data_IF_060885716001
#
_entry.id   IF_060885716001
#
_cell.length_a   1.000
_cell.length_b   1.000
_cell.length_c   1.000
_cell.angle_alpha   90.00
_cell.angle_beta   90.00
_cell.angle_gamma   90.00
#
_symmetry.space_group_name_H-M   'P 1'
#
loop_
_entity.id
_entity.type
_entity.pdbx_description
1 polymer ?
#
# COMPACT_ATOMS: atom_id res chain seq x y z
N UNK A 1 -0.34 -18.92 -16.02
CA UNK A 1 0.16 -19.65 -14.86
C UNK A 1 0.47 -18.56 -13.83
N UNK A 2 0.89 -17.51 -14.04
CA UNK A 2 0.79 -16.68 -12.86
C UNK A 2 -0.29 -15.97 -12.05
N UNK A 3 -1.42 -16.00 -12.89
CA UNK A 3 -2.80 -16.04 -12.35
C UNK A 3 -3.76 -16.89 -11.42
N UNK A 4 -3.48 -18.40 -12.17
CA UNK A 4 -3.61 -19.40 -11.52
C UNK A 4 -3.12 -19.60 -10.17
N UNK A 5 -2.17 -19.78 -10.05
CA UNK A 5 -1.30 -19.78 -8.79
C UNK A 5 -1.42 -18.48 -7.33
N UNK A 6 -2.16 -17.07 -7.37
CA UNK A 6 -2.63 -16.41 -6.40
C UNK A 6 -3.74 -17.05 -6.50
N UNK A 7 -4.98 -17.20 -7.61
CA UNK A 7 -6.52 -18.14 -7.33
C UNK A 7 -6.31 -18.86 -6.98
N UNK A 8 -5.45 -20.62 -6.79
CA UNK A 8 -5.43 -21.20 -6.14
C UNK A 8 -4.73 -21.22 -4.71
N UNK A 9 -4.13 -19.74 -3.93
CA UNK A 9 -3.20 -20.15 -3.04
C UNK A 9 -4.41 -19.09 -2.15
N UNK A 10 -5.31 -18.64 -2.93
CA UNK A 10 -6.43 -17.62 -2.02
C UNK A 10 -7.71 -18.53 -1.98
N UNK A 11 -8.02 -19.38 -2.43
CA UNK A 11 -9.01 -20.33 -2.82
C UNK A 11 -8.75 -21.31 -1.38
N UNK A 12 -7.04 -21.40 -1.56
CA UNK A 12 -6.61 -22.50 -0.14
C UNK A 12 -6.91 -21.84 0.94
N UNK A 13 -6.46 -20.40 1.51
CA UNK A 13 -6.80 -19.51 2.55
C UNK A 13 -7.85 -19.08 2.96
N UNK A 14 -8.74 -19.16 1.78
CA UNK A 14 -10.44 -18.71 1.77
C UNK A 14 -11.04 -20.28 2.07
N UNK A 15 -10.43 -21.15 1.95
CA UNK A 15 -11.10 -22.57 2.31
C UNK A 15 -12.27 -23.06 1.21
N UNK A 16 -11.89 -22.23 -0.01
CA UNK A 16 -12.71 -22.45 -1.17
C UNK A 16 -12.80 -23.34 -2.63
N UNK A 17 -11.88 -24.40 -2.23
CA UNK A 17 -11.55 -25.54 -3.44
C UNK A 17 -10.85 -26.49 -2.80
N UNK A 18 -11.26 -27.77 -2.59
CA UNK A 18 -10.90 -28.86 -2.54
C UNK A 18 -9.26 -29.38 -3.13
N UNK A 19 -9.94 -29.34 -4.43
CA UNK A 19 -8.89 -29.95 -5.72
C UNK A 19 -7.65 -29.02 -5.69
N UNK A 20 -7.23 -27.15 -4.91
CA UNK A 20 -6.32 -26.75 -4.96
C UNK A 20 -5.99 -26.85 -3.68
N UNK A 21 -6.74 -27.62 -2.71
CA UNK A 21 -5.98 -27.93 -1.73
C UNK A 21 -5.02 -29.13 -1.72
N UNK A 22 -5.93 -30.40 -2.44
CA UNK A 22 -4.88 -31.94 -2.35
C UNK A 22 -4.32 -31.50 -3.35
N UNK A 23 -4.21 -30.45 -3.93
CA UNK A 23 -2.49 -30.19 -5.19
C UNK A 23 -1.51 -29.55 -4.58
N UNK A 24 -1.85 -28.95 -3.67
CA UNK A 24 -0.88 -27.97 -2.48
C UNK A 24 -0.79 -28.62 -1.26
N UNK A 25 -1.02 -29.57 -1.04
CA UNK A 25 -1.24 -30.31 0.45
C UNK A 25 -0.15 -30.26 1.44
N UNK A 26 1.25 -30.17 0.63
CA UNK A 26 2.63 -30.33 1.41
C UNK A 26 2.66 -28.74 1.91
N UNK A 27 2.11 -27.46 0.98
CA UNK A 27 2.40 -26.06 1.37
C UNK A 27 1.67 -25.29 1.78
N UNK A 28 0.35 -26.54 2.28
CA UNK A 28 -0.73 -25.57 2.92
C UNK A 28 -0.57 -25.14 4.54
N UNK A 29 0.78 -25.41 5.40
CA UNK A 29 1.01 -24.95 6.60
C UNK A 29 2.01 -24.05 6.35
N UNK A 30 2.30 -23.64 4.87
CA UNK A 30 3.24 -22.65 4.60
C UNK A 30 3.06 -21.68 4.37
N UNK A 31 1.57 -22.26 3.49
CA UNK A 31 0.32 -20.42 3.18
C UNK A 31 -0.11 -19.97 4.31
N UNK A 32 -0.61 -20.21 5.42
CA UNK A 32 -1.21 -20.18 6.55
C UNK A 32 0.05 -19.07 7.19
N UNK A 33 1.49 -19.65 7.58
CA UNK A 33 2.65 -19.13 8.03
C UNK A 33 2.85 -17.92 7.37
N UNK A 34 2.93 -17.76 5.98
CA UNK A 34 3.02 -16.56 5.42
C UNK A 34 1.98 -15.73 5.29
N UNK A 35 0.80 -16.02 5.43
CA UNK A 35 -0.76 -15.09 5.58
C UNK A 35 -0.24 -14.83 7.46
N UNK A 36 0.12 -15.31 8.36
CA UNK A 36 0.33 -14.81 9.25
C UNK A 36 1.41 -13.70 9.32
N UNK A 37 2.49 -13.92 8.51
CA UNK A 37 3.83 -13.27 8.68
C UNK A 37 3.64 -11.89 8.35
N UNK A 38 2.88 -11.78 6.94
CA UNK A 38 1.89 -10.88 6.24
C UNK A 38 1.46 -9.89 7.59
N UNK A 39 0.29 -10.43 7.95
CA UNK A 39 -0.33 -9.43 9.23
C UNK A 39 0.51 -9.12 9.76
N UNK A 40 1.58 -9.72 10.33
CA UNK A 40 2.73 -8.98 11.40
C UNK A 40 3.45 -7.95 10.97
N UNK A 41 3.65 -7.90 9.33
CA UNK A 41 4.63 -6.89 8.89
C UNK A 41 3.80 -6.15 8.35
N UNK A 42 2.48 -5.46 8.25
CA UNK A 42 1.65 -4.82 7.61
C UNK A 42 1.57 -4.51 9.09
N UNK A 43 0.82 -5.04 10.23
CA UNK A 43 0.49 -4.10 11.56
C UNK A 43 1.76 -2.91 11.90
N UNK A 44 3.21 -4.09 11.52
CA UNK A 44 4.27 -2.76 12.16
C UNK A 44 4.16 -1.79 10.85
N UNK A 45 4.32 -1.92 10.06
CA UNK A 45 4.58 -0.97 8.91
C UNK A 45 2.92 0.63 9.47
N UNK A 46 2.07 -0.25 9.25
CA UNK A 46 1.09 0.50 10.23
C UNK A 46 1.24 1.07 11.10
N UNK A 47 1.64 0.81 12.31
CA UNK A 47 2.30 1.35 13.59
C UNK A 47 3.46 2.40 13.35
N UNK A 48 4.12 2.58 12.33
CA UNK A 48 5.09 3.51 11.49
C UNK A 48 4.78 4.22 11.12
N UNK A 49 3.00 4.05 10.77
CA UNK A 49 2.54 5.90 10.05
C UNK A 49 2.31 5.27 8.75
N UNK A 50 2.33 3.89 8.47
CA UNK A 50 1.71 3.71 6.64
C UNK A 50 0.78 4.15 6.46
N UNK A 51 0.12 4.16 5.23
CA UNK A 51 -0.38 4.96 4.66
C UNK A 51 -1.41 3.99 3.34
N UNK A 52 -2.07 3.30 3.92
CA UNK A 52 -2.74 2.22 2.57
C UNK A 52 -3.96 3.34 1.91
N UNK A 53 -4.33 3.45 0.95
CA UNK A 53 -5.06 4.09 0.08
C UNK A 53 -5.45 2.81 -0.65
N UNK A 54 -6.55 2.73 -0.60
CA UNK A 54 -7.85 1.25 -1.24
C UNK A 54 -8.49 2.06 -2.49
N UNK A 55 -7.72 2.58 -3.34
CA UNK A 55 -8.02 2.71 -4.75
C UNK A 55 -8.32 1.25 -5.30
N UNK A 56 -9.45 1.50 -6.33
CA UNK A 56 -10.42 0.77 -6.93
C UNK A 56 -9.13 0.88 -8.23
N UNK A 57 -8.64 -0.51 -8.75
CA UNK A 57 -7.56 -0.41 -9.67
C UNK A 57 -8.70 -1.26 -10.77
N UNK A 58 -8.04 -0.73 -12.36
CA UNK A 58 -8.82 -1.65 -13.47
C UNK A 58 -8.18 -2.04 -14.21
N UNK A 59 -8.60 -3.66 -14.28
CA UNK A 59 -8.00 -4.57 -15.19
C UNK A 59 -9.02 -4.65 -16.37
N UNK A 60 -8.07 -4.30 -17.10
CA UNK A 60 -8.21 -4.43 -18.97
C UNK A 60 -9.01 -5.64 -19.20
N UNK A 61 -9.52 -6.87 -19.91
CA UNK A 61 -9.73 -7.61 -20.03
C UNK A 61 -9.67 -7.40 -22.20
N UNK A 62 -8.78 -8.18 -22.63
CA UNK A 62 -8.42 -8.37 -23.61
C UNK A 62 -8.90 -9.76 -24.30
N UNK A 63 -9.48 -9.68 -25.86
CA UNK A 63 -9.55 -11.00 -26.40
C UNK A 63 -8.54 -11.72 -26.95
N UNK A 64 -8.37 -12.55 -27.88
CA UNK A 64 -7.26 -13.65 -28.09
C UNK A 64 -6.24 -12.68 -29.32
N UNK A 65 -7.25 -11.24 -29.86
CA UNK A 65 -6.67 -10.37 -30.90
C UNK A 65 -6.15 -9.15 -30.00
N UNK A 66 -5.81 -9.62 -28.52
CA UNK A 66 -4.91 -8.29 -28.04
C UNK A 66 -5.89 -6.65 -27.77
N UNK A 67 -7.31 -7.13 -28.48
CA UNK A 67 -8.29 -6.34 -28.34
C UNK A 67 -8.91 -5.82 -27.23
N UNK A 68 -8.87 -4.49 -26.53
CA UNK A 68 -9.88 -4.43 -25.29
C UNK A 68 -11.27 -4.79 -25.55
N UNK A 69 -12.30 -5.21 -24.57
CA UNK A 69 -12.92 -6.02 -24.38
C UNK A 69 -13.80 -5.78 -23.23
N UNK A 70 -13.33 -5.18 -22.33
CA UNK A 70 -14.10 -5.50 -20.83
C UNK A 70 -13.32 -4.42 -20.37
N UNK A 71 -13.79 -3.80 -18.93
CA UNK A 71 -12.75 -3.46 -17.70
C UNK A 71 -13.65 -3.53 -16.56
N UNK A 72 -12.94 -4.02 -15.78
CA UNK A 72 -13.70 -4.66 -14.18
C UNK A 72 -12.17 -4.01 -13.06
N UNK A 73 -13.15 -4.17 -12.37
CA UNK A 73 -12.29 -3.76 -10.87
C UNK A 73 -11.35 -4.49 -10.87
N UNK A 74 -10.53 -4.09 -10.74
CA UNK A 74 -8.85 -5.47 -10.19
C UNK A 74 -8.85 -5.71 -8.43
N UNK A 75 -9.29 -6.42 -7.94
CA UNK A 75 -9.81 -6.67 -6.35
C UNK A 75 -8.66 -7.61 -5.94
N UNK A 76 -7.55 -6.47 -4.99
CA UNK A 76 -6.55 -7.13 -4.60
C UNK A 76 -6.97 -8.57 -3.44
N UNK A 77 -6.43 -9.97 -3.46
CA UNK A 77 -6.67 -10.49 -2.44
C UNK A 77 -5.70 -11.02 -1.47
N UNK A 78 -6.00 -11.79 -0.91
CA UNK A 78 -5.26 -12.27 0.30
C UNK A 78 -3.89 -13.09 -0.11
N UNK A 79 -3.71 -13.60 -1.07
CA UNK A 79 -2.22 -13.98 -1.44
C UNK A 79 -1.55 -12.77 -2.31
N UNK A 80 -1.75 -11.88 -2.99
CA UNK A 80 -1.69 -10.80 -3.73
C UNK A 80 -0.95 -10.06 -2.58
N UNK A 81 -1.70 -9.71 -1.45
CA UNK A 81 -1.47 -8.79 -0.57
C UNK A 81 -0.34 -9.46 0.28
N UNK A 82 -0.42 -10.98 0.79
CA UNK A 82 1.03 -11.72 1.03
C UNK A 82 2.14 -10.84 0.40
N UNK A 83 2.50 -11.01 -1.19
CA UNK A 83 3.52 -11.12 -1.61
C UNK A 83 3.77 -9.69 -1.52
N UNK A 84 3.32 -8.73 -1.85
CA UNK A 84 2.86 -7.63 -1.60
C UNK A 84 3.73 -6.93 0.03
N UNK A 85 3.11 -7.45 1.05
CA UNK A 85 4.07 -7.12 2.17
C UNK A 85 5.86 -8.07 2.01
N UNK A 86 5.68 -8.86 1.87
CA UNK A 86 6.73 -9.39 1.53
C UNK A 86 7.75 -8.76 0.70
N UNK A 87 7.15 -8.48 -0.73
CA UNK A 87 8.10 -7.42 -1.68
C UNK A 87 8.70 -6.08 -0.80
N UNK A 88 7.51 -5.47 0.06
CA UNK A 88 8.11 -4.25 0.78
C UNK A 88 9.20 -4.55 1.83
N UNK A 89 9.01 -5.85 2.04
CA UNK A 89 10.10 -5.92 3.12
C UNK A 89 11.48 -6.24 3.02
N UNK A 90 11.04 -6.92 1.76
CA UNK A 90 12.70 -6.82 1.15
C UNK A 90 13.37 -5.71 0.50
N UNK A 91 12.19 -4.93 0.00
CA UNK A 91 13.20 -3.40 -0.60
C UNK A 91 13.67 -2.69 0.79
N UNK A 92 12.69 -2.69 1.73
CA UNK A 92 13.21 -1.91 3.20
C UNK A 92 14.58 -2.14 3.87
N UNK A 93 14.44 -3.40 3.66
CA UNK A 93 15.88 -4.69 4.31
C UNK A 93 17.01 -4.02 3.54
N UNK A 94 16.96 -3.95 2.17
CA UNK A 94 17.89 -3.89 0.96
C UNK A 94 18.60 -2.53 1.44
N UNK A 95 17.46 -1.49 1.39
CA UNK A 95 17.76 0.29 1.12
C UNK A 95 18.29 0.05 2.73
N UNK A 96 17.88 -0.26 3.48
CA UNK A 96 18.49 0.16 5.03
C UNK A 96 19.81 -0.57 4.90
N UNK A 97 20.08 -2.22 4.52
CA UNK A 97 21.57 -2.39 4.35
C UNK A 97 22.23 -1.54 3.85
N UNK A 98 22.23 -1.20 2.76
CA UNK A 98 22.71 -0.07 1.76
C UNK A 98 23.20 1.52 2.47
N UNK A 99 22.57 1.95 3.14
CA UNK A 99 22.40 3.08 3.56
C UNK A 99 23.08 3.08 5.40
N UNK A 100 23.10 1.74 5.79
CA UNK A 100 24.06 1.75 6.96
C UNK A 100 25.06 1.59 6.35
N UNK A 101 25.74 0.53 5.66
CA UNK A 101 27.01 0.76 4.95
C UNK A 101 27.56 1.73 4.16
N UNK A 102 26.90 2.79 3.98
CA UNK A 102 27.04 4.14 3.38
C UNK A 102 27.46 3.68 1.95
N UNK A 103 26.89 2.43 1.12
CA UNK A 103 27.35 2.07 -0.24
C UNK A 103 26.20 3.32 -0.97
N UNK A 104 26.75 3.49 -1.88
CA UNK A 104 26.16 4.01 -3.34
C UNK A 104 24.96 3.36 -3.60
N UNK A 105 24.06 3.41 -3.60
CA UNK A 105 22.59 2.79 -4.64
C UNK A 105 21.55 3.41 -4.48
N UNK A 106 20.33 3.18 -5.55
CA UNK A 106 19.22 3.85 -5.88
C UNK A 106 18.36 3.42 -5.02
N UNK A 107 18.02 5.03 -4.36
CA UNK A 107 16.71 5.07 -3.66
C UNK A 107 15.40 5.52 -4.08
N UNK A 108 14.45 4.83 -3.93
CA UNK A 108 12.98 5.55 -4.05
C UNK A 108 12.70 6.60 -2.39
N UNK A 109 12.23 7.81 -3.01
CA UNK A 109 12.17 8.35 -1.84
C UNK A 109 11.07 9.55 -2.23
N UNK A 110 10.15 9.74 -0.96
CA UNK A 110 9.47 10.68 -0.91
C UNK A 110 9.76 12.04 -0.13
N UNK A 111 9.49 13.09 -0.38
CA UNK A 111 9.72 14.25 0.18
C UNK A 111 8.50 14.98 1.42
N UNK A 112 8.68 15.30 1.85
CA UNK A 112 7.50 16.28 2.62
C UNK A 112 6.20 16.67 2.15
N UNK A 113 5.30 16.69 1.73
CA UNK A 113 4.21 17.11 1.45
C UNK A 113 4.04 18.42 1.31
N UNK A 114 3.58 18.77 0.46
CA UNK A 114 3.38 20.14 -0.05
C UNK A 114 2.78 21.12 1.44
N UNK A 115 3.28 21.71 1.55
CA UNK A 115 2.69 23.10 2.87
C UNK A 115 1.46 23.75 2.19
N UNK A 116 1.10 24.70 0.85
CA UNK A 116 -0.17 25.07 0.49
C UNK A 116 -0.98 24.26 0.20
N UNK A 117 -0.63 23.04 -0.18
CA UNK A 117 -1.75 22.26 -0.63
C UNK A 117 -2.11 21.27 0.83
N UNK A 118 -1.32 21.00 1.78
CA UNK A 118 -1.58 20.27 3.08
C UNK A 118 -2.65 21.48 3.81
N UNK A 119 -2.09 22.84 3.82
CA UNK A 119 -3.46 24.21 4.24
C UNK A 119 -4.38 23.92 3.51
N UNK A 120 -4.60 23.79 2.60
CA UNK A 120 -6.17 23.49 2.12
C UNK A 120 -6.65 22.24 1.93
N UNK A 121 -6.16 21.51 2.19
CA UNK A 121 -6.62 20.19 2.40
C UNK A 121 -7.24 20.42 4.05
N UNK A 122 -6.35 20.82 4.59
CA UNK A 122 -6.78 21.28 6.60
C UNK A 122 -7.85 21.65 6.32
N UNK A 123 -8.05 22.83 5.66
CA UNK A 123 -9.56 24.08 5.20
C UNK A 123 -10.78 23.28 5.09
N UNK A 124 -10.79 22.49 4.08
CA UNK A 124 -11.44 21.50 3.27
C UNK A 124 -12.05 20.48 4.46
N UNK A 125 -11.08 19.75 4.90
CA UNK A 125 -11.73 18.47 5.83
C UNK A 125 -12.38 19.71 7.28
N UNK A 126 -12.02 20.87 7.56
CA UNK A 126 -12.65 21.09 8.97
C UNK A 126 -13.80 21.94 8.28
N UNK A 127 -14.29 21.97 7.22
CA UNK A 127 -15.62 22.63 6.23
C UNK A 127 -16.83 21.09 6.17
N UNK A 128 -15.55 20.12 6.07
CA UNK A 128 -16.57 19.00 5.91
C UNK A 128 -16.87 18.31 8.04
N UNK A 129 -16.18 19.13 8.74
CA UNK A 129 -16.68 18.41 9.72
C UNK A 129 -15.68 17.87 10.85
N UNK A 130 -14.91 17.02 9.72
CA UNK A 130 -13.68 16.35 10.17
C UNK A 130 -12.74 16.87 11.65
N UNK A 131 -12.74 16.19 12.77
CA UNK A 131 -12.20 17.13 14.02
C UNK A 131 -10.46 16.70 13.40
N UNK A 132 -9.61 17.83 13.14
CA UNK A 132 -8.00 17.57 12.90
C UNK A 132 -7.84 18.27 14.11
N UNK A 133 -7.19 17.81 14.91
CA UNK A 133 -5.89 18.57 16.15
C UNK A 133 -5.35 18.89 15.01
N UNK A 134 -5.21 20.50 15.56
CA UNK A 134 -4.26 21.55 14.22
C UNK A 134 -2.58 20.80 14.30
N UNK A 135 -2.65 20.63 12.66
CA UNK A 135 -1.32 20.41 12.51
C UNK A 135 -0.18 21.49 12.65
N UNK A 136 0.97 21.07 13.29
CA UNK A 136 2.10 21.54 13.59
C UNK A 136 2.30 22.30 12.49
N UNK A 137 3.70 23.26 12.28
CA UNK A 137 4.34 23.61 10.71
C UNK A 137 4.46 22.36 9.80
N UNK A 138 4.57 21.55 10.06
CA UNK A 138 5.08 20.45 9.25
C UNK A 138 3.62 19.11 9.87
N UNK A 139 2.88 18.52 8.59
CA UNK A 139 2.49 17.30 8.56
C UNK A 139 3.09 15.85 8.20
N UNK A 140 3.36 15.17 9.31
CA UNK A 140 3.46 13.93 9.82
C UNK A 140 2.89 12.73 8.52
N UNK A 141 3.20 11.86 8.51
CA UNK A 141 3.35 10.72 7.34
C UNK A 141 1.87 9.87 8.20
N UNK A 142 2.31 9.70 10.10
CA UNK A 142 1.27 9.79 10.98
C UNK A 142 -0.06 10.27 11.16
N UNK A 143 -0.19 11.79 11.05
CA UNK A 143 -0.82 12.32 11.14
C UNK A 143 -1.82 12.24 9.29
N UNK A 144 -1.08 12.40 8.86
CA UNK A 144 -2.27 11.77 7.45
C UNK A 144 -2.65 10.38 7.51
N UNK A 145 -1.91 9.32 8.51
CA UNK A 145 -2.97 8.03 8.46
C UNK A 145 -4.19 8.18 8.96
N UNK A 146 -4.13 9.45 10.62
CA UNK A 146 -5.10 9.62 11.26
C UNK A 146 -6.61 10.23 10.57
N UNK A 147 -5.97 11.34 9.37
CA UNK A 147 -7.15 11.68 8.50
C UNK A 147 -7.82 10.77 8.11
N UNK A 148 -6.98 10.10 7.43
CA UNK A 148 -7.55 8.73 6.82
C UNK A 148 -8.68 8.37 7.25
N UNK A 149 -7.83 7.57 8.65
CA UNK A 149 -8.57 6.51 9.53
C UNK A 149 -9.88 7.35 9.41
N UNK A 150 -10.47 8.62 9.82
CA UNK A 150 -10.88 9.70 10.06
C UNK A 150 -12.00 9.86 9.50
N UNK A 151 -11.94 9.22 8.25
CA UNK A 151 -13.00 9.80 6.64
C UNK A 151 -13.32 8.34 6.44
N UNK A 152 -12.84 7.46 6.90
CA UNK A 152 -13.26 5.50 6.60
C UNK A 152 -14.83 5.64 6.50
N UNK A 153 -15.25 5.16 5.88
CA UNK A 153 -17.14 5.25 5.80
C UNK A 153 -17.86 6.36 5.49
N UNK A 154 -17.25 7.72 5.47
CA UNK A 154 -18.10 8.43 5.53
C UNK A 154 -17.98 8.70 3.63
N UNK A 155 -19.22 9.25 3.06
CA UNK A 155 -19.49 9.88 1.95
C UNK A 155 -18.63 10.05 0.77
N UNK A 156 -17.95 10.81 1.13
CA UNK A 156 -16.84 11.46 0.79
C UNK A 156 -15.68 11.17 1.22
N UNK A 157 -15.06 9.66 1.32
CA UNK A 157 -13.81 9.32 1.65
C UNK A 157 -13.08 8.66 0.55
N UNK A 158 -13.51 8.61 -0.71
CA UNK A 158 -13.00 8.96 -1.85
C UNK A 158 -12.12 10.00 -2.69
N UNK A 159 -12.88 10.94 -2.21
CA UNK A 159 -12.51 12.24 -3.00
C UNK A 159 -12.10 12.77 -1.75
N UNK A 160 -11.76 12.51 -0.51
CA UNK A 160 -10.79 13.08 -0.05
C UNK A 160 -9.25 12.58 0.18
N UNK A 161 -9.50 11.27 0.24
CA UNK A 161 -8.10 10.11 -0.25
C UNK A 161 -7.53 10.56 -1.61
N UNK A 162 -7.92 10.61 -2.66
CA UNK A 162 -7.43 11.81 -3.48
C UNK A 162 -6.98 12.77 -3.17
N UNK A 163 -7.43 13.61 -2.72
CA UNK A 163 -7.00 15.25 -1.98
C UNK A 163 -5.72 14.87 -1.28
N UNK A 164 -6.07 13.92 -0.38
CA UNK A 164 -4.51 13.43 0.11
C UNK A 164 -3.96 13.11 -0.39
N UNK A 165 -4.16 12.05 -1.44
CA UNK A 165 -2.85 11.66 -2.48
C UNK A 165 -2.02 12.67 -3.31
N UNK A 166 -2.61 13.81 -3.27
CA UNK A 166 -2.54 14.92 -4.32
C UNK A 166 -1.64 16.00 -3.60
N UNK A 167 -2.19 15.79 -2.38
CA UNK A 167 -1.26 16.68 -1.33
C UNK A 167 0.40 16.39 -1.08
N UNK A 168 0.50 15.07 -1.64
CA UNK A 168 1.45 14.41 -1.60
C UNK A 168 2.79 14.65 -2.47
N UNK A 169 4.14 14.74 -2.25
CA UNK A 169 4.83 14.87 -3.58
C UNK A 169 5.01 13.62 -4.43
N UNK A 170 5.19 13.42 -5.50
CA UNK A 170 5.78 12.13 -6.34
C UNK A 170 6.95 11.20 -5.70
N UNK A 171 7.23 10.30 -5.52
CA UNK A 171 8.34 9.84 -5.61
C UNK A 171 9.42 9.93 -6.57
N UNK A 172 10.62 9.98 -6.34
CA UNK A 172 11.77 10.43 -7.16
C UNK A 172 12.93 9.47 -6.20
N UNK A 173 13.58 8.68 -7.79
CA UNK A 173 14.77 8.39 -7.12
C UNK A 173 16.21 9.08 -6.82
N UNK A 174 16.77 8.55 -6.04
CA UNK A 174 18.09 9.40 -5.64
C UNK A 174 19.35 8.51 -5.15
N UNK A 175 19.99 9.23 -5.19
CA UNK A 175 21.07 8.34 -4.43
C UNK A 175 22.00 8.50 -3.38
N UNK A 176 21.09 9.98 -3.03
CA UNK A 176 21.45 10.67 -1.67
C UNK A 176 20.34 9.67 -0.43
N UNK A 177 21.74 9.62 0.09
CA UNK A 177 21.13 9.11 1.72
C UNK A 177 20.78 10.06 2.94
N UNK A 178 20.96 11.36 2.89
CA UNK A 178 20.65 12.17 3.05
C UNK A 178 18.64 12.48 3.59
N UNK A 179 17.89 11.96 3.09
CA UNK A 179 16.72 11.85 3.15
C UNK A 179 15.78 11.09 3.10
N UNK A 180 16.44 9.72 3.66
CA UNK A 180 15.77 8.59 3.04
C UNK A 180 14.69 8.44 4.63
N UNK A 181 14.12 8.97 4.65
CA UNK A 181 12.28 8.21 5.53
C UNK A 181 12.15 7.36 4.24
N UNK A 182 11.85 6.10 5.41
CA UNK A 182 11.17 4.87 4.61
C UNK A 182 9.74 5.30 4.20
N UNK A 183 9.54 5.04 2.37
CA UNK A 183 8.26 5.30 2.14
C UNK A 183 7.62 4.35 3.10
N UNK A 184 6.47 5.11 2.92
CA UNK A 184 4.87 4.39 3.39
C UNK A 184 4.39 3.63 1.88
N UNK A 185 4.81 3.41 0.88
CA UNK A 185 4.91 2.40 -0.49
C UNK A 185 6.09 2.20 -0.44
N UNK A 186 6.68 1.59 -0.99
CA UNK A 186 7.74 0.64 -2.15
C UNK A 186 7.39 -1.02 -2.36
#
# INVERSE_FOLDING_TARGET
>A
IRDRCYTDVKNILEDTDEEAKKRYEALIPMFFMMKELSGILRNSRHHRGSIDFDFPESKIILNAAGKAIDVKPYEANVATKIIEDFMLMANETVAQEYCTEEIPFVYRTHDNPDPEKVESLLTLLHNQGVKIQKAKEEITPKEIQQIIESIEGLPNEAMISRLVLRSMKQAKYTTCLLYTSPSPRD
#
